data_IF_885858158198
#
_entry.id   IF_885858158198
#
_cell.length_a   1.000
_cell.length_b   1.000
_cell.length_c   1.000
_cell.angle_alpha   90.00
_cell.angle_beta   90.00
_cell.angle_gamma   90.00
#
_symmetry.space_group_name_H-M   'P 1'
#
loop_
_entity.id
_entity.type
_entity.pdbx_description
1 polymer ?
#
# COMPACT_ATOMS: atom_id res chain seq x y z
N UNK A 1 22.11 28.55 -31.45
CA UNK A 1 21.54 27.27 -31.50
C UNK A 1 20.89 27.90 -30.46
N UNK A 2 19.35 27.98 -30.20
CA UNK A 2 18.20 28.32 -29.99
C UNK A 2 17.07 26.76 -29.88
N UNK A 3 17.73 25.44 -29.77
CA UNK A 3 16.11 24.94 -29.36
C UNK A 3 16.47 24.30 -28.01
N UNK A 4 15.22 25.00 -27.27
CA UNK A 4 15.08 24.86 -25.87
C UNK A 4 14.43 23.15 -25.75
N UNK A 5 15.25 22.54 -24.99
CA UNK A 5 14.96 21.31 -24.52
C UNK A 5 13.92 20.95 -24.26
N UNK A 6 12.79 20.24 -25.11
CA UNK A 6 11.36 20.19 -24.35
C UNK A 6 11.33 18.82 -23.07
N UNK A 7 11.80 19.61 -22.04
CA UNK A 7 11.50 18.39 -20.88
C UNK A 7 10.08 18.66 -20.20
N UNK A 8 9.25 17.89 -21.12
CA UNK A 8 7.76 17.42 -20.26
C UNK A 8 8.11 16.74 -19.10
N UNK A 9 7.81 17.28 -18.52
CA UNK A 9 6.98 17.24 -17.00
C UNK A 9 5.87 16.65 -17.12
N UNK A 10 5.84 14.95 -16.63
CA UNK A 10 4.86 13.78 -16.51
C UNK A 10 4.41 14.34 -15.34
N UNK A 11 2.40 14.70 -15.42
CA UNK A 11 1.45 15.04 -14.73
C UNK A 11 1.02 13.44 -14.12
N UNK A 12 1.81 12.49 -13.80
CA UNK A 12 1.44 11.26 -13.25
C UNK A 12 2.12 10.91 -12.60
N UNK A 13 2.33 11.85 -11.67
CA UNK A 13 2.73 11.49 -10.14
C UNK A 13 1.70 11.29 -9.14
N UNK A 14 0.78 10.83 -9.54
CA UNK A 14 0.04 10.74 -7.95
C UNK A 14 0.23 9.17 -7.08
N UNK A 15 0.72 8.75 -6.24
CA UNK A 15 0.21 7.81 -5.29
C UNK A 15 -0.46 7.71 -3.90
N UNK A 16 -1.45 7.09 -3.62
CA UNK A 16 -2.26 7.40 -2.34
C UNK A 16 -1.54 6.68 -1.03
N UNK A 17 -1.72 7.11 0.20
CA UNK A 17 -0.93 6.60 1.22
C UNK A 17 -1.46 4.86 1.41
N UNK A 18 -0.42 4.41 1.39
CA UNK A 18 -0.70 2.92 1.97
C UNK A 18 -1.36 2.78 3.40
N UNK A 19 -2.33 1.37 3.06
CA UNK A 19 -3.29 1.28 4.10
C UNK A 19 -3.15 0.08 4.73
N UNK A 20 -1.39 -0.34 5.08
CA UNK A 20 -0.73 -1.26 5.56
C UNK A 20 -1.60 -2.16 5.73
N UNK A 21 -2.50 -3.16 4.73
CA UNK A 21 -2.88 -4.51 4.33
C UNK A 21 -2.32 -5.50 4.84
N UNK A 22 -2.31 -6.51 5.19
CA UNK A 22 -1.81 -7.83 5.64
C UNK A 22 -2.25 -9.04 6.49
N UNK A 23 -1.29 -9.86 6.73
CA UNK A 23 -1.77 -10.47 8.15
C UNK A 23 -0.55 -10.03 9.11
N UNK A 24 -1.22 -10.03 10.59
CA UNK A 24 -1.11 -9.30 11.69
C UNK A 24 -0.72 -10.32 12.45
N UNK A 25 -0.82 -11.44 12.33
CA UNK A 25 -1.16 -12.46 13.55
C UNK A 25 -0.94 -13.84 12.71
N UNK A 26 -0.06 -14.52 12.78
CA UNK A 26 0.42 -15.86 11.92
C UNK A 26 0.11 -16.98 12.95
N UNK A 27 -0.13 -18.42 12.43
CA UNK A 27 -0.04 -19.57 12.83
C UNK A 27 1.44 -19.76 14.11
N UNK A 28 0.43 -20.02 15.53
CA UNK A 28 0.98 -20.52 16.66
C UNK A 28 1.33 -19.25 17.29
N UNK A 29 1.27 -18.12 17.02
CA UNK A 29 0.98 -17.00 17.72
C UNK A 29 -0.10 -16.73 19.11
N UNK A 30 0.38 -16.68 19.84
CA UNK A 30 -0.89 -16.07 20.95
C UNK A 30 -1.63 -14.76 20.73
N UNK A 31 -2.34 -15.10 20.72
CA UNK A 31 -3.86 -13.49 20.44
C UNK A 31 -4.96 -13.48 21.82
N UNK A 32 -5.17 -11.90 22.18
CA UNK A 32 -6.07 -11.88 23.10
C UNK A 32 -7.05 -11.84 22.43
N UNK A 33 -8.74 -11.96 22.57
CA UNK A 33 -9.57 -10.91 22.30
C UNK A 33 -9.45 -10.08 21.86
N UNK A 34 -10.07 -9.74 20.17
CA UNK A 34 -10.39 -8.24 20.08
C UNK A 34 -8.63 -7.71 18.80
N UNK A 35 -8.09 -8.81 18.82
CA UNK A 35 -6.42 -8.71 18.18
C UNK A 35 -7.34 -8.80 16.74
N UNK A 36 -6.39 -8.24 15.47
CA UNK A 36 -6.87 -7.83 14.86
C UNK A 36 -5.66 -9.50 13.65
N UNK A 37 -6.46 -10.34 13.33
CA UNK A 37 -5.39 -11.27 12.58
C UNK A 37 -5.24 -11.15 11.18
N UNK A 38 -6.08 -10.34 10.79
CA UNK A 38 -5.50 -9.65 9.10
C UNK A 38 -6.38 -8.44 8.53
N UNK A 39 -5.37 -7.75 7.92
CA UNK A 39 -6.55 -6.52 7.22
C UNK A 39 -6.24 -6.82 5.97
N UNK A 40 -7.30 -6.89 5.62
CA UNK A 40 -7.33 -6.92 3.69
C UNK A 40 -8.36 -6.19 3.32
N UNK A 41 -8.72 -5.83 2.30
CA UNK A 41 -9.43 -5.51 1.24
C UNK A 41 -10.46 -6.80 0.12
N UNK A 42 -11.59 -6.77 0.47
CA UNK A 42 -11.79 -7.87 -0.21
C UNK A 42 -11.68 -9.10 0.77
N UNK A 43 -12.19 -10.17 0.36
CA UNK A 43 -12.41 -11.60 1.39
C UNK A 43 -11.62 -12.69 0.47
N UNK A 44 -10.62 -12.84 1.33
CA UNK A 44 -9.68 -13.72 0.21
C UNK A 44 -8.98 -15.10 0.97
N UNK A 45 -9.03 -15.23 2.49
CA UNK A 45 -8.73 -15.76 3.50
C UNK A 45 -10.15 -16.21 4.55
#
# INVERSE_FOLDING_TARGET
>A
MAHKKAGGSTSLGRDSVSKRLGVKVFGGQQVVTGNIIIRQKGTKY
#
